data_IF_083837865012
#
_entry.id   IF_083837865012
#
_cell.length_a   1.000
_cell.length_b   1.000
_cell.length_c   1.000
_cell.angle_alpha   90.00
_cell.angle_beta   90.00
_cell.angle_gamma   90.00
#
_symmetry.space_group_name_H-M   'P 1'
#
loop_
_entity.id
_entity.type
_entity.pdbx_description
1 polymer ?
#
# COMPACT_ATOMS: atom_id res chain seq x y z
N UNK A 1 -14.54 10.90 40.35
CA UNK A 1 -13.73 11.48 39.28
C UNK A 1 -12.13 10.65 38.62
N UNK A 2 -12.17 9.32 39.01
CA UNK A 2 -11.26 8.79 38.93
C UNK A 2 -11.56 7.71 37.41
N UNK A 3 -13.13 7.83 36.89
CA UNK A 3 -13.55 6.90 35.74
C UNK A 3 -13.25 8.10 34.91
N UNK A 4 -13.31 8.67 34.95
CA UNK A 4 -13.07 10.14 33.92
C UNK A 4 -11.23 10.35 33.38
N UNK A 5 -10.32 9.95 33.93
CA UNK A 5 -9.54 10.01 33.87
C UNK A 5 -8.73 8.78 32.89
N UNK A 6 -9.10 7.48 32.99
CA UNK A 6 -9.37 6.46 32.59
C UNK A 6 -9.78 6.61 31.08
N UNK A 7 -11.11 7.22 30.68
CA UNK A 7 -11.62 7.12 29.36
C UNK A 7 -10.97 8.30 28.57
N UNK A 8 -9.87 9.43 29.17
CA UNK A 8 -9.27 10.26 28.55
C UNK A 8 -8.40 9.26 27.75
N UNK A 9 -7.61 8.61 28.97
CA UNK A 9 -6.29 7.97 28.45
C UNK A 9 -6.43 6.55 27.23
N UNK A 10 -7.70 6.38 27.21
CA UNK A 10 -7.72 5.26 25.94
C UNK A 10 -7.98 5.66 25.05
N UNK A 11 -8.74 6.81 24.49
CA UNK A 11 -9.14 7.58 23.54
C UNK A 11 -8.04 8.21 22.78
N UNK A 12 -6.95 9.05 23.68
CA UNK A 12 -5.76 9.27 23.17
C UNK A 12 -4.36 7.77 22.90
N UNK A 13 -4.98 6.92 23.48
CA UNK A 13 -4.10 5.45 22.73
C UNK A 13 -4.97 5.44 21.34
N UNK A 14 -5.80 5.04 21.31
CA UNK A 14 -6.62 4.58 20.18
C UNK A 14 -6.41 5.67 18.66
N UNK A 15 -6.55 7.14 18.74
CA UNK A 15 -6.13 8.56 18.61
C UNK A 15 -4.42 7.67 17.79
N UNK A 16 -3.81 7.69 18.52
CA UNK A 16 -2.38 7.16 18.26
C UNK A 16 -2.63 5.77 17.17
N UNK A 17 -2.73 4.99 17.71
CA UNK A 17 -3.65 3.87 17.00
C UNK A 17 -3.86 3.74 15.18
N UNK A 18 -4.87 4.79 15.60
CA UNK A 18 -5.31 4.94 14.63
C UNK A 18 -4.54 5.62 13.36
N UNK A 19 -3.23 6.35 14.00
CA UNK A 19 -2.45 7.17 13.00
C UNK A 19 -1.33 6.55 12.57
N UNK A 20 -0.70 5.44 13.69
CA UNK A 20 -0.01 4.32 12.87
C UNK A 20 -0.84 3.65 12.00
N UNK A 21 -1.98 3.46 12.02
CA UNK A 21 -2.34 2.08 11.14
C UNK A 21 -2.96 3.15 9.84
N UNK A 22 -3.24 4.08 9.36
CA UNK A 22 -3.34 5.04 8.75
C UNK A 22 -2.12 5.21 7.83
N UNK A 23 -1.01 5.82 8.56
CA UNK A 23 0.61 5.83 7.96
C UNK A 23 1.24 4.77 7.54
N UNK A 24 0.62 3.37 8.33
CA UNK A 24 1.17 2.28 7.92
C UNK A 24 0.28 1.89 6.79
N UNK A 25 -1.03 2.07 5.81
CA UNK A 25 -1.69 1.73 5.04
C UNK A 25 -1.24 2.80 3.65
N UNK A 26 -0.69 3.85 4.44
CA UNK A 26 0.00 4.85 3.27
C UNK A 26 1.47 4.58 3.32
N UNK A 27 1.96 4.15 3.60
CA UNK A 27 3.26 3.91 3.57
C UNK A 27 3.48 2.57 2.83
N UNK A 28 2.31 1.81 2.76
CA UNK A 28 2.42 0.38 1.86
C UNK A 28 1.73 0.71 0.55
N UNK A 29 1.06 1.77 0.18
CA UNK A 29 0.55 2.74 -1.12
C UNK A 29 1.99 3.01 -1.89
N UNK A 30 2.34 4.00 -1.03
CA UNK A 30 3.60 4.67 -1.43
C UNK A 30 4.93 3.78 -2.04
N UNK A 31 5.34 2.76 -1.14
CA UNK A 31 6.29 1.81 -1.53
C UNK A 31 5.80 1.01 -2.73
N UNK A 32 4.80 0.48 -2.69
CA UNK A 32 3.91 -0.32 -4.40
C UNK A 32 4.05 0.94 -5.64
N UNK A 33 3.82 2.16 -5.06
CA UNK A 33 4.08 3.37 -6.04
C UNK A 33 5.20 3.76 -6.51
N UNK A 34 6.05 4.17 -5.62
CA UNK A 34 7.45 3.93 -5.53
C UNK A 34 8.19 3.06 -6.49
N UNK A 35 7.84 1.49 -6.06
CA UNK A 35 8.48 0.54 -6.68
C UNK A 35 8.52 0.21 -8.43
N UNK A 36 6.56 1.15 -8.85
CA UNK A 36 6.59 0.39 -9.84
C UNK A 36 6.51 2.20 -10.90
N UNK A 37 7.32 3.12 -10.32
CA UNK A 37 7.08 4.44 -11.17
C UNK A 37 8.20 4.14 -12.38
N UNK A 38 7.77 4.43 -13.03
CA UNK A 38 8.45 4.14 -14.49
C UNK A 38 8.76 5.67 -15.23
N UNK A 39 8.13 6.92 -14.43
CA UNK A 39 8.73 8.22 -14.91
C UNK A 39 9.41 8.68 -13.87
N UNK A 40 10.54 9.24 -14.34
CA UNK A 40 11.78 10.01 -12.87
C UNK A 40 10.53 10.93 -12.64
N UNK A 41 10.77 11.06 -11.81
CA UNK A 41 10.05 12.27 -10.23
C UNK A 41 10.39 13.83 -10.90
N UNK A 42 9.95 14.56 -11.82
CA UNK A 42 10.30 15.94 -12.54
C UNK A 42 10.10 16.84 -11.24
N UNK A 43 9.60 16.29 -10.03
CA UNK A 43 9.94 17.87 -8.92
C UNK A 43 11.50 17.57 -8.40
N UNK A 44 12.06 19.02 -8.85
CA UNK A 44 13.46 18.99 -8.06
C UNK A 44 14.02 18.54 -6.79
N UNK A 45 12.84 18.51 -5.80
CA UNK A 45 12.96 17.85 -4.67
C UNK A 45 11.22 17.90 -3.95
N UNK A 46 11.32 16.47 -4.15
CA UNK A 46 10.06 15.99 -3.56
C UNK A 46 10.36 15.88 -1.98
N UNK A 47 8.66 16.23 -1.66
CA UNK A 47 8.63 15.99 -0.28
C UNK A 47 8.66 14.41 0.26
N UNK A 48 9.24 14.17 1.48
CA UNK A 48 9.46 12.68 1.53
C UNK A 48 8.73 12.45 2.63
N UNK A 49 8.45 11.20 2.69
CA UNK A 49 7.20 10.45 3.83
C UNK A 49 8.53 9.75 4.42
N UNK A 50 9.00 9.85 5.84
CA UNK A 50 9.91 9.27 6.91
C UNK A 50 9.23 7.97 7.62
N UNK A 51 8.02 8.35 7.06
CA UNK A 51 7.83 7.29 8.81
C UNK A 51 8.17 5.86 8.22
N UNK A 52 8.15 4.92 9.86
CA UNK A 52 9.01 3.57 9.53
C UNK A 52 10.43 3.85 8.96
N UNK A 53 10.86 4.39 9.32
CA UNK A 53 12.20 4.73 9.17
C UNK A 53 13.15 3.87 7.68
N UNK A 54 12.27 4.90 6.83
CA UNK A 54 12.41 4.65 5.09
C UNK A 54 11.88 5.80 4.78
N UNK A 55 12.55 6.12 3.72
CA UNK A 55 12.20 7.21 2.88
C UNK A 55 11.99 6.84 1.45
N UNK A 56 10.29 8.01 1.55
CA UNK A 56 10.01 7.26 -0.17
C UNK A 56 8.85 8.64 -0.32
N UNK A 57 8.93 8.79 -1.92
CA UNK A 57 8.07 10.18 -2.22
C UNK A 57 6.92 10.35 -1.50
N UNK A 58 6.48 11.58 -1.41
CA UNK A 58 4.80 11.74 -0.89
C UNK A 58 4.40 11.80 -2.36
N UNK A 59 3.54 11.09 -2.15
CA UNK A 59 2.18 11.38 -3.39
C UNK A 59 0.39 11.86 -2.69
N UNK A 60 0.03 12.66 -3.16
CA UNK A 60 -1.45 12.96 -2.64
C UNK A 60 -2.73 11.48 -3.63
N UNK A 61 -1.85 10.60 -4.75
CA UNK A 61 -2.73 9.74 -5.76
C UNK A 61 -3.66 8.93 -4.66
N UNK A 62 -3.24 8.68 -3.11
CA UNK A 62 -4.16 7.52 -2.65
C UNK A 62 -4.91 8.21 -1.46
N UNK A 63 -5.07 9.99 -1.46
CA UNK A 63 -5.27 10.32 -0.16
C UNK A 63 -7.09 9.70 -0.53
N UNK A 64 -7.87 9.45 -1.37
CA UNK A 64 -9.04 9.19 -1.22
C UNK A 64 -9.36 8.10 -1.12
N UNK A 65 -8.83 7.23 -1.30
CA UNK A 65 -8.52 5.74 -0.83
C UNK A 65 -8.27 5.70 -0.17
N UNK A 66 -7.65 5.88 0.85
CA UNK A 66 -6.94 5.91 2.20
C UNK A 66 -8.47 6.57 3.34
N UNK A 67 -9.03 7.10 3.12
CA UNK A 67 -10.11 7.56 3.93
C UNK A 67 -10.63 6.69 5.10
N UNK A 68 -11.16 5.61 4.46
CA UNK A 68 -11.72 4.75 5.18
C UNK A 68 -10.86 3.90 6.22
N UNK A 69 -9.43 4.38 6.28
CA UNK A 69 -8.46 3.16 7.21
C UNK A 69 -8.45 4.98 8.12
N UNK A 70 -8.51 6.11 8.15
CA UNK A 70 -8.24 7.29 9.11
C UNK A 70 -8.45 7.25 10.19
N UNK A 71 -10.08 5.92 10.59
CA UNK A 71 -9.89 6.00 12.60
C UNK A 71 -10.74 4.76 12.38
N UNK A 72 -9.72 3.85 12.82
CA UNK A 72 -10.13 2.03 12.11
C UNK A 72 -10.87 2.00 13.82
N UNK A 73 -10.73 2.19 15.00
CA UNK A 73 -10.91 1.88 16.27
C UNK A 73 -12.26 2.22 16.24
N UNK A 74 -13.31 3.15 15.37
CA UNK A 74 -14.45 3.22 15.39
C UNK A 74 -15.10 3.46 13.82
N UNK A 75 -14.20 2.04 13.15
CA UNK A 75 -15.15 1.78 12.25
C UNK A 75 -15.80 0.43 12.46
N UNK A 76 -17.40 0.85 12.11
CA UNK A 76 -18.08 -0.63 12.22
C UNK A 76 -18.98 -0.64 11.13
N UNK A 77 -19.01 -1.59 10.25
CA UNK A 77 -18.22 -2.95 10.18
C UNK A 77 -16.71 -2.35 9.57
N UNK A 78 -15.60 -3.03 9.57
CA UNK A 78 -14.49 -2.99 9.81
C UNK A 78 -14.28 -2.54 7.92
N UNK A 79 -13.17 -1.69 7.39
CA UNK A 79 -13.39 -1.23 5.93
C UNK A 79 -12.99 -2.45 5.00
N UNK A 80 -13.19 -2.79 4.36
CA UNK A 80 -12.71 -3.93 2.98
C UNK A 80 -11.27 -3.35 2.77
N UNK A 81 -10.65 -4.99 2.91
CA UNK A 81 -9.23 -4.55 2.10
C UNK A 81 -8.79 -3.69 1.52
N UNK A 82 -7.89 -2.99 1.79
CA UNK A 82 -7.30 -1.94 0.65
C UNK A 82 -6.44 -2.86 -0.23
N UNK A 83 -6.52 -2.61 -1.59
CA UNK A 83 -6.29 -3.36 -2.61
C UNK A 83 -5.09 -2.12 -3.71
N UNK A 84 -4.41 -2.59 -3.78
CA UNK A 84 -3.32 -1.82 -4.64
C UNK A 84 -3.04 -2.68 -6.21
N UNK A 85 -3.66 -2.24 -7.17
CA UNK A 85 -3.12 -2.91 -8.99
C UNK A 85 -2.23 -2.31 -9.56
N UNK A 86 -1.40 -3.13 -10.07
CA UNK A 86 -0.22 -3.10 -10.86
C UNK A 86 -0.90 -3.28 -11.95
N UNK A 87 -0.87 -2.33 -12.64
CA UNK A 87 -1.36 -2.68 -14.25
C UNK A 87 -0.19 -2.04 -15.58
N UNK A 88 -0.07 -2.92 -16.15
CA UNK A 88 0.64 -2.48 -17.74
C UNK A 88 -0.39 -2.17 -18.43
N UNK A 89 -0.22 -0.74 -18.20
CA UNK A 89 -1.44 0.34 -19.42
C UNK A 89 -0.71 -0.15 -21.06
N UNK A 90 -1.91 -0.41 -21.66
CA UNK A 90 -1.67 -0.80 -22.70
C UNK A 90 -2.07 1.03 -24.41
N UNK A 91 -1.51 1.28 -24.15
CA UNK A 91 -1.24 2.26 -25.09
C UNK A 91 -2.39 2.14 -26.67
N UNK A 92 -3.02 3.09 -26.92
CA UNK A 92 -3.31 3.30 -28.60
C UNK A 92 -2.63 2.66 -29.53
N UNK A 93 -3.28 1.38 -29.70
CA UNK A 93 -1.96 0.69 -30.84
C UNK A 93 -2.43 1.41 -32.26
N UNK A 94 -1.20 1.42 -33.34
CA UNK A 94 -1.90 1.70 -34.68
C UNK A 94 -2.23 1.02 -35.61
N UNK A 95 -2.77 1.27 -36.49
CA UNK A 95 -3.08 -0.28 -37.31
C UNK A 95 -1.95 -0.95 -37.44
N UNK A 96 -2.46 -2.50 -37.39
CA UNK A 96 -1.10 -3.22 -37.20
C UNK A 96 -0.49 -3.51 -36.18
N UNK A 97 -0.33 -2.54 -35.25
CA UNK A 97 0.44 -3.02 -33.95
C UNK A 97 -0.62 -4.05 -33.00
N UNK A 98 -0.11 -4.91 -32.34
CA UNK A 98 -0.93 -5.94 -31.42
C UNK A 98 0.09 -6.37 -29.96
N UNK A 99 -0.38 -6.24 -28.82
CA UNK A 99 0.36 -6.90 -27.74
C UNK A 99 0.53 -8.34 -27.81
N UNK A 100 1.78 -8.73 -27.46
CA UNK A 100 2.28 -10.02 -27.70
C UNK A 100 2.30 -10.29 -26.45
N UNK A 101 2.11 -11.87 -26.04
CA UNK A 101 2.87 -12.52 -25.09
C UNK A 101 3.79 -13.21 -25.48
N UNK A 102 4.86 -13.27 -24.81
CA UNK A 102 5.89 -14.21 -25.20
C UNK A 102 6.06 -14.82 -24.08
N UNK A 103 6.17 -16.58 -23.93
CA UNK A 103 6.24 -17.18 -23.32
C UNK A 103 7.86 -18.04 -22.92
N UNK A 104 8.19 -18.33 -22.27
CA UNK A 104 9.26 -19.14 -21.44
C UNK A 104 9.96 -19.92 -22.61
N UNK A 105 9.05 -20.55 -23.48
CA UNK A 105 9.64 -21.57 -24.51
C UNK A 105 10.00 -20.54 -25.60
N UNK A 106 9.96 -18.92 -26.06
CA UNK A 106 9.65 -18.29 -27.22
C UNK A 106 8.60 -18.66 -28.32
N UNK A 107 7.25 -18.96 -27.71
CA UNK A 107 6.01 -18.82 -28.24
C UNK A 107 5.65 -17.18 -27.66
N UNK A 108 5.29 -16.82 -29.08
CA UNK A 108 4.63 -15.51 -28.92
C UNK A 108 3.08 -15.84 -29.68
N UNK A 109 2.53 -14.93 -28.63
CA UNK A 109 0.73 -15.30 -28.91
C UNK A 109 0.12 -13.87 -28.53
N UNK A 110 -0.60 -13.52 -29.62
CA UNK A 110 -1.19 -12.30 -29.49
C UNK A 110 -2.22 -11.98 -28.22
N UNK A 111 -2.41 -11.11 -28.03
CA UNK A 111 -3.55 -10.67 -27.09
C UNK A 111 -4.45 -10.32 -27.98
N UNK A 112 -5.91 -10.91 -28.34
CA UNK A 112 -7.05 -10.54 -28.63
C UNK A 112 -8.20 -10.89 -27.89
N UNK A 113 -9.36 -9.72 -27.80
CA UNK A 113 -8.90 -8.24 -28.36
C UNK A 113 -7.68 -7.39 -27.31
N UNK A 114 -6.89 -5.88 -27.86
CA UNK A 114 -6.56 -5.48 -27.46
C UNK A 114 -6.72 -5.61 -26.15
N UNK A 115 -5.70 -5.13 -24.96
CA UNK A 115 -6.37 -5.49 -23.54
C UNK A 115 -6.45 -3.43 -23.24
N UNK A 116 -7.47 -3.13 -22.08
CA UNK A 116 -7.16 -2.03 -22.26
C UNK A 116 -5.87 -1.53 -21.15
N UNK A 117 -5.55 -2.46 -20.22
CA UNK A 117 -4.37 -2.89 -19.09
C UNK A 117 -4.25 -4.06 -19.00
N UNK A 118 -2.99 -5.01 -18.71
CA UNK A 118 -2.70 -6.01 -18.22
C UNK A 118 -2.38 -6.13 -16.92
N UNK A 119 -3.01 -6.87 -15.84
CA UNK A 119 -2.57 -6.68 -14.51
C UNK A 119 -1.31 -7.76 -14.04
N UNK A 120 -0.25 -6.93 -13.69
CA UNK A 120 0.72 -7.54 -13.42
C UNK A 120 0.88 -8.21 -11.71
N UNK A 121 0.71 -7.35 -10.82
CA UNK A 121 0.34 -7.49 -9.37
C UNK A 121 -0.72 -7.02 -8.72
N UNK A 122 -1.49 -7.94 -8.06
CA UNK A 122 -2.50 -7.37 -7.02
C UNK A 122 -1.45 -7.80 -5.08
N UNK A 123 -1.71 -6.54 -4.70
CA UNK A 123 -1.33 -6.00 -3.11
C UNK A 123 -2.31 -5.79 -2.48
N UNK A 124 -2.59 -6.97 -1.14
CA UNK A 124 -3.73 -6.82 -0.67
C UNK A 124 -3.56 -6.18 0.75
N UNK A 125 -4.13 -5.17 1.50
CA UNK A 125 -3.53 -5.30 2.87
C UNK A 125 -4.91 -4.79 3.49
N UNK A 126 -4.99 -5.90 4.29
CA UNK A 126 -6.50 -6.19 5.34
C UNK A 126 -6.51 -5.70 6.11
N UNK A 127 -7.25 -4.70 7.02
CA UNK A 127 -7.38 -4.85 8.72
C UNK A 127 -8.26 -5.78 9.30
N UNK A 128 -7.70 -6.82 10.41
CA UNK A 128 -8.26 -7.83 11.28
C UNK A 128 -8.60 -7.48 12.71
N UNK A 129 -10.27 -7.03 12.81
CA UNK A 129 -9.88 -6.32 14.35
C UNK A 129 -9.70 -7.70 15.41
N UNK A 130 -9.11 -7.88 16.21
CA UNK A 130 -8.90 -8.77 17.15
C UNK A 130 -10.21 -9.79 17.60
N UNK A 131 -9.93 -11.00 17.08
CA UNK A 131 -11.19 -12.15 17.21
C UNK A 131 -11.48 -12.60 18.85
N UNK A 132 -10.38 -12.64 19.48
CA UNK A 132 -10.20 -13.09 20.85
C UNK A 132 -9.28 -12.02 21.72
N UNK A 133 -9.47 -12.30 23.41
CA UNK A 133 -8.69 -11.63 24.17
C UNK A 133 -7.03 -11.81 23.84
N UNK A 134 -6.32 -11.08 23.17
CA UNK A 134 -5.20 -11.28 22.94
C UNK A 134 -4.82 -9.65 23.46
N UNK A 135 -3.52 -10.49 24.23
CA UNK A 135 -2.33 -9.76 24.91
C UNK A 135 -1.99 -7.95 24.35
N UNK A 136 -2.57 -6.72 24.87
CA UNK A 136 -2.57 -5.25 24.26
C UNK A 136 -0.83 -5.75 24.06
N UNK A 137 -0.44 -5.65 22.60
CA UNK A 137 0.71 -4.61 22.45
C UNK A 137 1.11 -3.86 22.40
N UNK A 138 2.23 -3.17 23.04
CA UNK A 138 2.47 -1.68 23.17
C UNK A 138 2.75 -1.43 21.69
N UNK A 139 2.11 -0.18 21.29
CA UNK A 139 2.45 0.96 20.29
C UNK A 139 3.88 0.97 19.70
N UNK A 140 4.73 0.94 20.93
CA UNK A 140 5.93 0.91 20.37
C UNK A 140 6.97 -0.10 19.78
N UNK A 141 6.26 -1.22 19.84
CA UNK A 141 6.27 -2.68 19.53
C UNK A 141 6.14 -3.08 18.39
N UNK A 142 4.49 -2.44 18.31
CA UNK A 142 3.74 -2.59 16.54
C UNK A 142 4.91 -1.68 15.72
N UNK A 143 5.02 -0.32 16.04
CA UNK A 143 5.48 0.85 15.41
C UNK A 143 7.21 -0.23 15.06
N UNK A 144 7.45 -0.90 15.69
CA UNK A 144 8.84 -1.48 15.80
C UNK A 144 8.59 -2.55 14.30
N UNK A 145 7.80 -3.52 14.67
CA UNK A 145 7.32 -4.39 13.86
C UNK A 145 7.04 -4.06 12.32
N UNK A 146 6.32 -2.37 12.26
CA UNK A 146 6.18 -2.31 11.21
C UNK A 146 7.42 -1.80 10.27
N UNK A 147 8.36 -1.45 10.54
CA UNK A 147 9.81 -0.80 10.34
C UNK A 147 10.66 -2.54 9.52
N UNK A 148 10.15 -3.50 10.15
CA UNK A 148 11.05 -4.77 9.87
C UNK A 148 10.31 -5.15 8.21
N UNK A 149 8.37 -5.16 8.24
CA UNK A 149 7.97 -5.22 7.51
C UNK A 149 8.17 -4.33 6.23
N UNK A 150 8.04 -3.10 6.75
CA UNK A 150 8.40 -2.24 4.95
C UNK A 150 10.21 -2.60 4.64
N UNK A 151 10.92 -2.98 5.33
CA UNK A 151 12.18 -3.44 4.36
C UNK A 151 12.11 -4.44 4.01
N UNK A 152 11.29 -5.30 4.68
CA UNK A 152 11.14 -6.87 3.80
C UNK A 152 10.50 -6.35 2.69
N UNK A 153 9.40 -5.53 2.49
CA UNK A 153 8.74 -5.41 1.42
C UNK A 153 9.25 -4.75 0.62
N UNK A 154 10.04 -3.54 0.93
CA UNK A 154 11.12 -2.74 -0.19
C UNK A 154 12.04 -3.75 -1.14
N UNK A 155 12.34 -4.75 -0.16
CA UNK A 155 13.58 -5.49 -1.03
C UNK A 155 12.39 -6.56 -1.61
N UNK A 156 11.48 -6.83 -1.21
CA UNK A 156 10.76 -7.80 -1.94
C UNK A 156 10.37 -7.11 -3.40
N UNK A 157 9.88 -5.85 -3.47
CA UNK A 157 9.37 -5.39 -4.52
C UNK A 157 10.08 -5.49 -5.48
N UNK A 158 11.77 -5.01 -5.29
CA UNK A 158 13.17 -5.12 -5.94
C UNK A 158 13.35 -6.54 -6.48
N UNK A 159 13.06 -7.78 -6.13
CA UNK A 159 12.65 -8.95 -6.77
C UNK A 159 12.03 -9.85 -7.59
N UNK A 160 10.60 -9.26 -7.83
CA UNK A 160 9.75 -9.61 -8.27
C UNK A 160 9.77 -9.01 -9.74
N UNK A 161 8.96 -10.01 -10.62
CA UNK A 161 9.24 -9.57 -12.38
C UNK A 161 8.74 -8.61 -12.39
N UNK A 162 7.84 -7.82 -12.30
CA UNK A 162 7.40 -6.39 -12.45
C UNK A 162 8.29 -4.95 -12.01
N UNK A 163 9.55 -5.23 -11.40
CA UNK A 163 10.74 -4.75 -11.30
C UNK A 163 11.48 -4.06 -12.48
N UNK A 164 11.29 -5.30 -13.37
CA UNK A 164 12.48 -5.19 -14.33
C UNK A 164 11.82 -4.43 -15.64
#
# INVERSE_FOLDING_TARGET
>A
MSQALSASTSSDNDAKADQIAHKFFNKFALLVADARATQPVLTPRPRLDKWFNLETAETDQFRDALRSYRALSSSSPAPAPFVVNVVLAVPELSNGEVVVFTGDDGQRVPLRPTPEGILLEQWTLAFAPATTSSEVVPLSTVYKHAIATFRSLYALLRVLPAWK
#
